data_IF_508435598953
#
_entry.id   IF_508435598953
#
_cell.length_a   1.000
_cell.length_b   1.000
_cell.length_c   1.000
_cell.angle_alpha   90.00
_cell.angle_beta   90.00
_cell.angle_gamma   90.00
#
_symmetry.space_group_name_H-M   'P 1'
#
loop_
_entity.id
_entity.type
_entity.pdbx_description
1 polymer ?
#
# COMPACT_ATOMS: atom_id res chain seq x y z
N UNK A 1 12.52 5.76 -11.38
CA UNK A 1 12.48 4.21 -10.49
C UNK A 1 11.95 3.39 -11.14
N UNK A 2 12.37 2.09 -10.94
CA UNK A 2 11.65 0.78 -11.58
C UNK A 2 10.79 -0.05 -10.18
N UNK A 3 9.49 -0.15 -10.72
CA UNK A 3 8.66 -1.12 -10.31
C UNK A 3 8.47 -2.78 -10.37
N UNK A 4 8.40 -3.42 -9.39
CA UNK A 4 7.79 -4.50 -9.59
C UNK A 4 7.08 -5.08 -8.55
N UNK A 5 6.13 -6.16 -9.35
CA UNK A 5 5.04 -6.68 -7.96
C UNK A 5 5.39 -8.18 -8.06
N UNK A 6 5.48 -8.21 -6.55
CA UNK A 6 5.69 -9.53 -6.04
C UNK A 6 4.29 -10.06 -5.11
N UNK A 7 3.61 -11.20 -5.36
CA UNK A 7 2.83 -12.10 -4.96
C UNK A 7 3.03 -13.09 -4.01
N UNK A 8 4.37 -13.76 -3.97
CA UNK A 8 4.64 -15.09 -3.39
C UNK A 8 6.22 -14.72 -2.82
N UNK A 9 6.39 -15.11 -1.76
CA UNK A 9 8.25 -15.28 -1.79
C UNK A 9 8.43 -15.01 -0.39
N UNK A 10 9.10 -14.55 0.40
CA UNK A 10 9.94 -14.04 1.46
C UNK A 10 9.17 -12.74 1.94
N UNK A 11 9.63 -11.95 1.05
CA UNK A 11 9.54 -10.31 1.13
C UNK A 11 7.63 -10.17 0.75
N UNK A 12 7.22 -10.82 0.32
CA UNK A 12 5.60 -10.70 0.36
C UNK A 12 5.20 -11.76 1.64
N UNK A 13 5.60 -12.37 2.07
CA UNK A 13 4.98 -12.70 3.42
C UNK A 13 5.56 -12.34 4.58
N UNK A 14 6.47 -11.66 4.30
CA UNK A 14 7.03 -10.97 6.02
C UNK A 14 5.90 -9.28 5.22
N UNK A 15 5.64 -8.87 4.54
CA UNK A 15 4.84 -7.88 4.34
C UNK A 15 3.10 -8.23 4.89
N UNK A 16 3.09 -9.21 4.38
CA UNK A 16 1.69 -9.87 4.79
C UNK A 16 1.16 -9.82 6.53
N UNK A 17 2.71 -10.51 7.01
CA UNK A 17 2.91 -10.74 8.65
C UNK A 17 2.81 -9.67 9.24
N UNK A 18 3.19 -7.95 8.82
CA UNK A 18 3.38 -7.41 9.68
C UNK A 18 1.60 -6.65 9.65
N UNK A 19 0.70 -7.20 9.21
CA UNK A 19 -0.27 -6.34 8.73
C UNK A 19 -1.05 -6.82 9.68
N UNK A 20 -2.15 -5.91 9.74
CA UNK A 20 -2.92 -6.06 11.45
C UNK A 20 -4.30 -6.54 10.23
N UNK A 21 -4.84 -7.87 11.12
CA UNK A 21 -6.29 -8.47 10.99
C UNK A 21 -7.21 -7.24 10.19
N UNK A 22 -7.57 -6.57 10.76
CA UNK A 22 -8.36 -5.64 10.28
C UNK A 22 -7.98 -4.94 9.06
N UNK A 23 -6.65 -4.66 8.66
CA UNK A 23 -6.30 -4.47 7.48
C UNK A 23 -6.36 -5.36 6.37
N UNK A 24 -5.87 -6.98 6.39
CA UNK A 24 -5.62 -8.02 5.92
C UNK A 24 -7.11 -8.63 5.67
N UNK A 25 -8.15 -8.00 6.41
CA UNK A 25 -9.18 -8.14 5.93
C UNK A 25 -10.08 -7.47 4.45
N UNK A 26 -9.50 -6.42 4.19
CA UNK A 26 -9.74 -6.45 2.94
C UNK A 26 -9.30 -7.32 1.71
N UNK A 27 -8.44 -8.18 1.64
CA UNK A 27 -8.47 -8.95 0.85
C UNK A 27 -9.56 -10.22 0.84
N UNK A 28 -10.61 -10.32 1.75
CA UNK A 28 -11.50 -11.29 1.88
C UNK A 28 -12.73 -10.82 1.16
N UNK A 29 -12.62 -9.32 0.62
CA UNK A 29 -13.53 -8.84 -0.34
C UNK A 29 -13.73 -9.22 -1.27
N UNK A 30 -14.41 -8.78 -2.35
CA UNK A 30 -14.67 -8.45 -3.91
C UNK A 30 -13.65 -7.81 -4.37
N UNK A 31 -13.29 -8.15 -5.54
CA UNK A 31 -11.82 -7.33 -6.22
C UNK A 31 -12.55 -5.49 -6.58
N UNK A 32 -11.37 -4.92 -6.14
CA UNK A 32 -11.33 -3.44 -6.71
C UNK A 32 -12.44 -3.19 -8.45
N UNK A 33 -13.27 -2.24 -8.24
CA UNK A 33 -14.02 -1.86 -9.13
C UNK A 33 -15.37 -3.04 -9.86
N UNK A 34 -15.48 -4.24 -8.72
CA UNK A 34 -16.53 -4.94 -9.10
C UNK A 34 -18.14 -4.39 -8.91
N UNK A 35 -19.07 -4.77 -9.73
CA UNK A 35 -20.37 -4.40 -9.39
C UNK A 35 -21.07 -4.56 -8.49
N UNK A 36 -21.54 -4.10 -7.98
CA UNK A 36 -22.46 -4.81 -6.89
C UNK A 36 -24.22 -3.57 -6.68
N UNK A 37 -24.99 -4.59 -6.03
CA UNK A 37 -26.49 -3.94 -6.63
C UNK A 37 -26.82 -2.93 -5.56
N UNK A 38 -26.25 -2.60 -4.27
CA UNK A 38 -26.40 -1.80 -3.83
C UNK A 38 -24.71 -1.24 -2.95
N UNK A 39 -24.69 -0.16 -2.55
CA UNK A 39 -24.08 0.58 -1.46
C UNK A 39 -23.49 -0.33 -0.41
N UNK A 40 -21.81 -1.25 -0.60
CA UNK A 40 -21.60 -2.08 0.62
C UNK A 40 -20.20 -1.94 0.43
N UNK A 41 -19.37 -2.61 1.17
CA UNK A 41 -17.81 -2.32 1.80
C UNK A 41 -17.31 -3.01 0.72
N UNK A 42 -18.41 -4.10 0.24
CA UNK A 42 -17.19 -5.62 -0.57
C UNK A 42 -16.93 -6.66 0.01
N UNK A 43 -16.74 -6.42 1.73
CA UNK A 43 -16.76 -7.37 2.15
C UNK A 43 -17.86 -8.48 2.54
N UNK A 44 -17.53 -9.71 2.63
CA UNK A 44 -18.48 -10.59 3.32
C UNK A 44 -19.13 -9.84 4.72
N UNK A 45 -20.47 -9.95 4.46
CA UNK A 45 -21.15 -9.34 5.45
C UNK A 45 -20.56 -10.37 7.50
N UNK A 46 -20.18 -10.77 7.38
CA UNK A 46 -19.28 -11.90 8.73
C UNK A 46 -18.30 -11.33 8.79
N UNK A 47 -17.79 -10.41 8.26
CA UNK A 47 -16.61 -9.60 8.58
C UNK A 47 -16.83 -8.03 8.48
N UNK A 48 -17.77 -7.36 8.58
CA UNK A 48 -18.06 -5.97 8.85
C UNK A 48 -18.44 -5.47 10.13
N UNK A 49 -17.30 -4.49 10.67
CA UNK A 49 -17.25 -4.73 11.78
C UNK A 49 -16.37 -5.45 12.64
N UNK A 50 -15.97 -6.42 12.06
CA UNK A 50 -15.42 -7.48 12.88
C UNK A 50 -13.77 -7.89 12.36
N UNK A 51 -12.74 -8.11 13.77
CA UNK A 51 -11.72 -8.71 13.65
C UNK A 51 -11.31 -9.90 13.14
N UNK A 52 -11.12 -10.29 11.82
CA UNK A 52 -11.11 -11.72 11.57
C UNK A 52 -9.74 -12.32 12.40
N UNK A 53 -9.96 -13.99 12.21
CA UNK A 53 -9.02 -14.22 13.16
C UNK A 53 -8.05 -14.92 11.88
N UNK A 54 -6.47 -15.56 12.18
CA UNK A 54 -5.54 -15.40 11.46
C UNK A 54 -6.29 -16.76 10.18
N UNK A 55 -7.19 -18.01 11.10
CA UNK A 55 -7.23 -19.14 9.92
C UNK A 55 -8.49 -18.47 9.00
N UNK A 56 -9.25 -17.48 10.01
CA UNK A 56 -10.48 -16.85 8.74
C UNK A 56 -9.72 -15.82 7.82
N UNK A 57 -8.79 -15.70 7.92
CA UNK A 57 -7.45 -15.06 6.44
C UNK A 57 -6.77 -15.57 5.53
N UNK A 58 -7.14 -16.72 5.64
CA UNK A 58 -5.83 -18.03 5.15
C UNK A 58 -6.56 -17.45 3.27
N UNK A 59 -8.06 -17.61 2.77
CA UNK A 59 -8.03 -17.18 2.07
C UNK A 59 -8.11 -15.45 1.24
N UNK A 60 -7.44 -15.07 1.87
CA UNK A 60 -6.99 -13.68 1.71
C UNK A 60 -5.41 -13.80 1.27
N UNK A 61 -4.80 -14.10 1.63
CA UNK A 61 -3.32 -13.97 1.31
C UNK A 61 -2.77 -14.19 -0.32
N UNK A 62 -3.65 -14.92 -1.33
CA UNK A 62 -3.91 -15.10 -2.40
C UNK A 62 -3.86 -13.76 -3.09
N UNK A 63 -4.58 -13.03 -2.74
CA UNK A 63 -5.47 -11.64 -3.31
C UNK A 63 -4.31 -10.62 -2.55
N UNK A 64 -3.07 -10.92 -1.69
CA UNK A 64 -2.24 -9.94 -1.59
C UNK A 64 -1.63 -10.15 -2.48
N UNK A 65 -0.87 -8.54 -2.97
CA UNK A 65 0.96 -8.59 -3.68
C UNK A 65 1.35 -6.71 -2.86
N UNK A 66 2.42 -6.90 -3.37
CA UNK A 66 3.30 -5.85 -2.70
C UNK A 66 3.48 -5.49 -4.17
N UNK A 67 3.94 -4.29 -4.11
CA UNK A 67 4.84 -3.58 -4.77
C UNK A 67 6.15 -2.69 -4.57
N UNK A 68 6.87 -3.41 -4.95
CA UNK A 68 8.54 -2.71 -4.87
C UNK A 68 9.10 -1.68 -5.66
N UNK A 69 9.14 -0.33 -5.01
CA UNK A 69 9.45 0.37 -5.96
C UNK A 69 11.54 0.96 -5.81
N UNK A 70 12.62 0.47 -6.82
CA UNK A 70 13.56 1.20 -6.42
C UNK A 70 13.85 2.91 -7.12
N UNK A 71 13.99 3.34 -6.24
CA UNK A 71 13.42 4.99 -6.15
C UNK A 71 14.74 5.03 -6.94
N UNK A 72 15.36 6.41 -7.83
CA UNK A 72 16.49 7.12 -8.29
C UNK A 72 16.42 8.20 -7.83
N UNK A 73 15.20 8.94 -7.80
CA UNK A 73 15.23 10.31 -7.69
C UNK A 73 14.06 11.00 -6.57
N UNK A 74 14.15 11.45 -6.01
CA UNK A 74 12.94 12.22 -4.83
C UNK A 74 12.41 13.58 -5.08
N UNK A 75 11.38 14.24 -4.95
CA UNK A 75 11.17 15.44 -5.36
C UNK A 75 10.38 15.54 -3.86
N UNK A 76 10.83 16.69 -3.01
CA UNK A 76 10.27 16.74 -1.55
C UNK A 76 9.57 18.05 -1.47
N UNK A 77 8.21 17.77 -1.14
CA UNK A 77 7.87 19.08 -1.40
C UNK A 77 6.52 19.39 0.20
N UNK A 78 7.57 20.40 0.80
CA UNK A 78 6.49 20.96 2.28
C UNK A 78 5.44 22.55 1.50
N UNK A 79 4.28 22.26 2.28
CA UNK A 79 3.29 23.02 2.14
C UNK A 79 3.28 23.64 3.49
N UNK A 80 3.51 25.48 3.43
CA UNK A 80 3.45 26.17 4.63
C UNK A 80 3.29 27.72 4.51
N UNK A 81 2.42 28.34 5.49
CA UNK A 81 2.12 29.17 5.19
C UNK A 81 3.38 30.61 5.34
N UNK A 82 4.07 29.98 6.22
CA UNK A 82 5.68 30.89 5.46
C UNK A 82 6.43 30.90 4.63
N UNK A 83 5.80 29.99 3.73
CA UNK A 83 6.23 29.99 2.55
C UNK A 83 6.49 28.24 2.25
N UNK A 84 6.49 27.73 0.78
CA UNK A 84 6.29 26.80 0.67
C UNK A 84 8.15 26.30 0.28
N UNK A 85 8.59 24.94 0.22
CA UNK A 85 9.85 24.68 0.06
C UNK A 85 9.99 23.71 -0.48
N UNK A 86 11.03 23.10 -1.33
CA UNK A 86 10.97 21.87 -2.32
C UNK A 86 12.37 22.08 -2.45
N UNK A 87 12.75 20.72 -2.05
CA UNK A 87 14.13 20.46 -2.45
C UNK A 87 13.98 18.53 -3.29
N UNK A 88 15.23 18.41 -4.29
CA UNK A 88 15.34 17.24 -5.03
C UNK A 88 16.49 16.74 -4.50
N UNK A 89 16.70 15.29 -4.92
CA UNK A 89 17.51 14.25 -4.39
C UNK A 89 17.30 13.49 -5.45
N UNK A 90 18.87 13.19 -5.72
CA UNK A 90 19.32 12.07 -6.70
C UNK A 90 19.78 11.07 -5.91
N UNK A 91 19.28 9.90 -6.06
CA UNK A 91 19.52 8.39 -5.11
C UNK A 91 20.83 7.82 -5.25
N UNK A 92 21.04 8.22 -7.25
CA UNK A 92 21.56 7.19 -7.87
C UNK A 92 23.48 8.16 -7.29
N UNK A 93 23.45 9.18 -7.09
CA UNK A 93 24.96 9.97 -7.22
C UNK A 93 24.70 10.99 -5.49
N UNK A 94 23.84 10.27 -4.73
CA UNK A 94 23.60 10.89 -3.47
C UNK A 94 23.74 12.26 -3.43
N UNK A 95 23.30 13.06 -4.10
CA UNK A 95 23.44 14.56 -3.90
C UNK A 95 21.97 14.97 -3.78
N UNK A 96 21.86 16.58 -3.28
CA UNK A 96 20.55 17.24 -3.44
C UNK A 96 20.87 18.39 -3.20
N UNK A 97 19.74 18.98 -3.51
CA UNK A 97 20.09 20.27 -3.76
C UNK A 97 18.39 21.44 -3.58
N UNK A 98 18.35 22.22 -3.04
CA UNK A 98 16.82 23.23 -2.45
C UNK A 98 16.52 23.81 -4.44
N UNK A 99 15.20 24.02 -4.57
CA UNK A 99 14.65 23.99 -6.11
C UNK A 99 13.44 25.13 -5.26
N UNK A 100 13.32 26.35 -6.04
CA UNK A 100 12.24 27.24 -6.25
C UNK A 100 10.79 25.81 -6.11
N UNK A 101 10.04 26.18 -5.18
CA UNK A 101 8.38 25.54 -5.18
C UNK A 101 8.21 25.77 -6.44
#
# INVERSE_FOLDING_TARGET
GRARVERDGAVADAAWAAGDNFARRCYLGEGPGSGVEAASSGLPAAFEGRKPTDDELLPARGNFAIMLVELTELDWFSLSQDGHRRAQFDLASGTSRWVTP
#
